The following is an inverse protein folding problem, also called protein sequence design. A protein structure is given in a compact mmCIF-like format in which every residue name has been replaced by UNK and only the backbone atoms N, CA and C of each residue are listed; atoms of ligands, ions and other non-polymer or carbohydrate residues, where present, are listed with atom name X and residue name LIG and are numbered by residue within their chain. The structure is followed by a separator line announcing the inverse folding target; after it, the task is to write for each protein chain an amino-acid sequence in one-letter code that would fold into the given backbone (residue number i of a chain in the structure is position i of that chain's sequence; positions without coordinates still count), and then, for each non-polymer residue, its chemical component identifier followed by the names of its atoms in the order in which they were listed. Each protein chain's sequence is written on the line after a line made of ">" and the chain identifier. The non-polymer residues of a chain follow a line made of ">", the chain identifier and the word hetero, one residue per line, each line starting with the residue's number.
data_IF_982984200085
#
_entry.id   IF_982984200085
#
_cell.length_a   1.000
_cell.length_b   1.000
_cell.length_c   1.000
_cell.angle_alpha   90.00
_cell.angle_beta   90.00
_cell.angle_gamma   90.00
#
_symmetry.space_group_name_H-M   'P 1'
#
loop_
_entity.id
_entity.type
_entity.pdbx_description
1 polymer ?
#
# COMPACT_ATOMS: atom_id res chain seq x y z
N UNK A 1 -12.58 3.56 9.99
CA UNK A 1 -12.00 3.73 9.00
C UNK A 1 -13.32 3.93 7.77
N UNK A 2 -13.46 2.69 7.38
CA UNK A 2 -13.76 2.69 5.99
C UNK A 2 -14.90 3.34 5.65
N UNK A 3 -15.86 2.49 6.88
CA UNK A 3 -17.44 2.97 7.21
C UNK A 3 -17.63 4.75 6.67
N UNK A 4 -16.59 5.41 6.94
CA UNK A 4 -16.29 6.92 7.14
C UNK A 4 -16.10 7.52 5.94
N UNK A 5 -15.27 6.61 5.14
CA UNK A 5 -15.24 7.23 3.91
C UNK A 5 -16.44 6.91 2.88
N UNK A 6 -16.84 5.23 3.40
CA UNK A 6 -17.85 5.46 2.07
C UNK A 6 -19.07 6.63 2.70
N UNK A 7 -19.20 6.50 3.43
CA UNK A 7 -20.62 7.46 3.80
C UNK A 7 -19.88 9.07 3.19
N UNK A 8 -18.70 9.27 3.31
CA UNK A 8 -18.03 10.66 2.63
C UNK A 8 -18.29 10.60 0.81
N UNK A 9 -18.09 9.39 0.93
CA UNK A 9 -18.43 8.86 -0.64
C UNK A 9 -19.89 9.06 -1.28
N UNK A 10 -20.76 8.86 -0.47
CA UNK A 10 -22.39 8.73 -0.53
C UNK A 10 -22.61 9.80 -0.51
N UNK A 11 -22.05 10.83 0.36
CA UNK A 11 -22.42 12.67 0.25
C UNK A 11 -21.77 13.30 -1.00
N UNK A 12 -21.26 12.49 -1.80
CA UNK A 12 -20.50 13.49 -3.27
C UNK A 12 -18.63 13.64 -3.07
N UNK A 13 -18.18 13.69 -1.79
CA UNK A 13 -16.97 13.69 -1.57
C UNK A 13 -16.12 12.91 -2.16
N UNK A 14 -15.43 13.34 -2.88
CA UNK A 14 -14.10 12.78 -3.53
C UNK A 14 -12.99 12.57 -2.48
N UNK A 15 -11.87 11.46 -2.44
CA UNK A 15 -10.79 11.55 -1.75
C UNK A 15 -9.82 11.24 -2.67
N UNK A 16 -9.19 12.02 -3.15
CA UNK A 16 -7.67 12.32 -4.13
C UNK A 16 -6.79 11.28 -3.46
N UNK A 17 -6.19 12.13 -2.37
CA UNK A 17 -5.15 11.46 -1.53
C UNK A 17 -5.44 11.05 -0.36
N UNK A 18 -5.25 9.65 0.37
CA UNK A 18 -5.46 9.14 1.31
C UNK A 18 -3.96 8.47 2.07
N UNK A 19 -4.18 9.60 3.47
CA UNK A 19 -3.03 8.94 3.95
C UNK A 19 -3.54 8.28 5.70
N UNK A 20 -2.32 7.68 5.75
CA UNK A 20 -2.96 6.58 7.19
C UNK A 20 -1.58 6.78 7.66
N UNK A 21 -2.14 6.94 9.33
CA UNK A 21 -0.31 6.96 9.51
C UNK A 21 -0.54 5.88 11.02
N UNK A 22 -0.02 5.12 11.63
CA UNK A 22 -0.07 4.57 12.84
C UNK A 22 -0.67 3.27 13.11
N UNK A 23 -1.50 3.08 11.55
CA UNK A 23 -2.20 1.66 11.70
C UNK A 23 -2.00 0.35 11.93
N UNK A 24 -1.38 -0.01 13.53
CA UNK A 24 -1.73 -1.50 14.08
C UNK A 24 -2.48 -2.00 14.23
N UNK A 25 -2.97 -2.68 13.34
CA UNK A 25 -4.02 -3.57 13.13
C UNK A 25 -4.17 -4.91 13.68
N UNK A 26 -4.80 -5.31 14.32
CA UNK A 26 -5.37 -6.71 14.86
C UNK A 26 -6.51 -7.19 13.97
N UNK A 27 -7.08 -6.80 13.16
CA UNK A 27 -7.87 -7.38 12.41
C UNK A 27 -7.80 -8.51 11.64
N UNK A 28 -8.93 -9.30 11.98
CA UNK A 28 -8.33 -10.55 10.83
C UNK A 28 -8.60 -10.14 9.59
N UNK A 29 -7.36 -9.78 8.56
CA UNK A 29 -7.19 -9.85 7.26
C UNK A 29 -8.31 -10.25 6.06
N UNK A 30 -8.25 -11.78 6.58
CA UNK A 30 -9.64 -13.05 6.04
C UNK A 30 -10.45 -12.74 5.82
N UNK A 31 -11.16 -11.31 6.59
CA UNK A 31 -12.66 -11.09 6.38
C UNK A 31 -12.95 -10.45 4.90
N UNK A 32 -13.89 -11.25 3.53
CA UNK A 32 -13.78 -10.64 2.91
C UNK A 32 -14.61 -8.88 2.92
N UNK A 33 -15.65 -9.04 3.84
CA UNK A 33 -16.18 -8.00 3.59
C UNK A 33 -15.04 -6.50 4.32
N UNK A 34 -14.66 -6.60 5.07
CA UNK A 34 -13.83 -5.59 5.38
C UNK A 34 -12.85 -4.97 3.99
N UNK A 35 -12.40 -6.05 3.08
CA UNK A 35 -11.48 -5.88 1.96
C UNK A 35 -12.44 -5.21 0.79
N UNK A 36 -13.51 -5.39 1.03
CA UNK A 36 -14.83 -5.13 -0.18
C UNK A 36 -15.03 -3.53 0.06
N UNK A 37 -15.21 -3.65 1.45
CA UNK A 37 -15.36 -2.24 1.94
C UNK A 37 -14.22 -1.10 2.07
N UNK A 38 -12.89 -1.79 1.75
CA UNK A 38 -11.63 -0.63 1.72
C UNK A 38 -11.93 -0.70 0.34
N UNK A 39 -11.82 -1.98 -0.43
CA UNK A 39 -12.07 -1.73 -2.08
C UNK A 39 -12.97 -0.52 -2.18
N UNK A 40 -14.27 -0.27 -1.74
CA UNK A 40 -15.24 0.58 -2.45
C UNK A 40 -14.61 1.86 -1.82
N UNK A 41 -14.09 2.15 -0.36
CA UNK A 41 -13.60 2.93 -0.10
C UNK A 41 -12.70 3.57 -0.72
N UNK A 42 -11.93 2.94 -1.34
CA UNK A 42 -10.19 3.70 -2.12
C UNK A 42 -10.42 3.60 -3.33
N UNK A 43 -11.80 3.62 -4.12
CA UNK A 43 -11.81 3.24 -5.30
C UNK A 43 -11.62 3.89 -6.50
N UNK A 44 -11.41 5.80 -6.12
CA UNK A 44 -11.20 6.93 -6.77
C UNK A 44 -9.68 7.76 -5.87
N UNK A 45 -8.89 6.60 -4.79
CA UNK A 45 -8.00 7.48 -4.42
C UNK A 45 -6.73 7.25 -5.22
N UNK A 46 -6.63 8.39 -5.68
CA UNK A 46 -5.19 9.37 -6.31
C UNK A 46 -3.82 8.71 -6.36
N UNK A 47 -3.95 8.75 -4.61
CA UNK A 47 -2.57 8.97 -4.03
C UNK A 47 -2.63 7.90 -2.48
N UNK A 48 -1.95 7.04 -2.04
CA UNK A 48 -2.38 6.37 -1.52
C UNK A 48 -0.73 6.47 -0.85
N UNK A 49 -0.70 7.38 0.83
CA UNK A 49 0.18 6.95 1.94
C UNK A 49 0.61 6.24 2.84
N UNK A 50 0.75 5.30 3.31
CA UNK A 50 0.85 4.52 4.18
C UNK A 50 2.47 4.33 5.17
N UNK A 51 2.11 5.40 6.25
CA UNK A 51 3.32 5.96 7.17
C UNK A 51 2.68 4.94 8.26
N UNK A 52 4.37 4.47 8.93
CA UNK A 52 4.48 3.25 10.03
C UNK A 52 3.33 2.23 10.49
N UNK A 53 2.91 1.98 9.24
CA UNK A 53 1.34 1.28 9.10
C UNK A 53 1.81 -0.81 8.67
N UNK A 54 2.40 -1.36 9.08
CA UNK A 54 3.35 -2.52 8.70
C UNK A 54 1.69 -3.62 8.51
N UNK A 55 1.05 -3.46 9.43
CA UNK A 55 -0.50 -3.87 8.38
C UNK A 55 -1.24 -3.44 7.69
N UNK A 56 -0.99 -2.26 7.67
CA UNK A 56 -1.56 -1.80 6.72
C UNK A 56 -1.03 -2.50 5.64
N UNK A 57 0.20 -2.67 5.43
CA UNK A 57 1.32 -3.53 3.90
C UNK A 57 0.32 -4.99 4.19
N UNK A 58 0.44 -5.70 5.37
CA UNK A 58 -0.27 -7.17 5.24
C UNK A 58 -1.39 -6.63 4.52
N UNK A 59 -2.80 -6.07 5.17
CA UNK A 59 -3.41 -5.95 4.38
C UNK A 59 -3.22 -5.61 2.78
N UNK A 60 -2.72 -4.87 2.25
CA UNK A 60 -1.76 -5.61 1.18
C UNK A 60 -1.00 -6.40 0.92
N UNK A 61 -1.22 -7.40 1.46
CA UNK A 61 -0.52 -8.39 1.10
C UNK A 61 -0.55 -9.20 -0.10
N UNK A 62 -1.84 -8.65 -0.76
CA UNK A 62 -2.09 -8.57 -2.48
C UNK A 62 -1.75 -7.31 -2.86
N UNK A 63 -0.59 -6.09 -2.54
CA UNK A 63 -0.35 -5.27 -3.00
C UNK A 63 -0.21 -4.64 -4.49
N UNK A 64 -0.17 -5.86 -4.88
CA UNK A 64 -0.21 -6.07 -6.68
C UNK A 64 -1.99 -6.22 -7.27
N UNK A 65 -2.31 -6.82 -6.56
CA UNK A 65 -4.00 -7.37 -6.35
C UNK A 65 -4.67 -5.77 -5.88
N UNK A 66 -4.65 -5.41 -4.87
CA UNK A 66 -5.16 -3.92 -4.77
C UNK A 66 -4.76 -3.14 -6.05
N UNK A 67 -3.50 -2.87 -6.05
CA UNK A 67 -2.72 -1.38 -7.36
C UNK A 67 -3.70 -1.64 -8.80
N UNK A 68 -3.57 -3.19 -9.03
CA UNK A 68 -4.54 -4.02 -10.07
C UNK A 68 -5.86 -3.29 -9.98
N UNK A 69 -6.48 -3.32 -9.23
CA UNK A 69 -7.93 -3.02 -9.01
C UNK A 69 -8.32 -1.68 -8.91
N UNK A 70 -7.21 -1.21 -8.08
CA UNK A 70 -7.48 0.39 -8.35
C UNK A 70 -6.65 1.05 -9.80
N UNK A 71 -6.44 0.04 -10.80
CA UNK A 71 -5.66 0.98 -12.07
C UNK A 71 -6.01 1.98 -12.50
N UNK A 72 -7.56 1.93 -12.36
CA UNK A 72 -8.23 3.36 -13.10
C UNK A 72 -8.33 4.13 -12.60
N UNK A 73 -7.52 4.48 -10.90
CA UNK A 73 -7.39 5.68 -10.25
C UNK A 73 -6.14 6.16 -9.79
N UNK A 74 -5.90 4.99 -9.13
CA UNK A 74 -4.56 5.17 -8.78
C UNK A 74 -3.29 5.26 -9.17
N UNK A 75 -2.36 6.21 -8.55
CA UNK A 75 -1.02 6.81 -9.62
C UNK A 75 -0.09 6.79 -8.64
N UNK A 76 -0.59 7.41 -7.23
CA UNK A 76 0.63 7.15 -6.47
C UNK A 76 0.61 6.49 -5.50
N UNK A 77 2.30 5.72 -5.14
CA UNK A 77 2.13 5.07 -3.47
C UNK A 77 3.18 5.30 -2.84
N UNK A 78 3.32 5.54 -1.59
CA UNK A 78 4.29 6.07 -0.50
C UNK A 78 3.97 5.48 0.19
N UNK A 79 5.12 4.50 0.87
CA UNK A 79 4.93 3.81 1.84
C UNK A 79 6.30 4.25 2.73
N UNK A 80 5.77 4.51 4.03
CA UNK A 80 6.88 5.30 4.77
C UNK A 80 6.86 4.54 6.11
N UNK A 81 7.92 4.53 6.58
CA UNK A 81 8.61 3.78 7.81
C UNK A 81 7.93 2.46 8.28
N UNK A 82 8.35 1.88 6.77
CA UNK A 82 7.72 0.27 6.89
C UNK A 82 8.65 -1.08 6.73
N UNK A 83 8.27 -1.61 7.61
CA UNK A 83 8.63 -2.85 8.18
C UNK A 83 8.40 -3.52 7.66
N UNK A 84 8.45 -4.44 6.66
CA UNK A 84 7.46 -5.69 6.25
C UNK A 84 8.64 -6.57 6.24
N UNK A 85 7.72 -8.08 7.25
CA UNK A 85 8.37 -9.23 7.55
C UNK A 85 8.42 -9.78 6.60
N UNK A 86 9.05 -10.20 6.02
CA UNK A 86 9.76 -11.28 4.60
C UNK A 86 9.33 -12.79 5.44
N UNK A 87 8.67 -13.44 5.29
CA UNK A 87 8.37 -15.05 5.51
C UNK A 87 8.96 -15.96 4.15
N UNK A 88 9.78 -16.81 4.57
CA UNK A 88 10.32 -17.81 3.85
C UNK A 88 10.06 -19.04 4.42
N UNK A 89 9.20 -19.86 3.94
CA UNK A 89 9.07 -21.29 4.43
C UNK A 89 9.89 -21.80 3.43
N UNK A 90 10.92 -22.61 4.05
CA UNK A 90 11.73 -23.84 3.35
C UNK A 90 11.41 -25.25 4.04
N UNK A 91 11.62 -26.38 3.50
CA UNK A 91 11.95 -27.54 4.49
C UNK A 91 12.16 -27.86 5.69
N UNK A 92 13.32 -26.81 6.30
CA UNK A 92 13.61 -26.78 7.82
C UNK A 92 12.64 -25.36 8.57
N UNK A 93 11.61 -25.30 8.25
CA UNK A 93 10.85 -24.21 8.64
C UNK A 93 10.44 -22.76 8.24
N UNK A 94 10.27 -22.30 9.10
CA UNK A 94 9.83 -20.28 8.94
C UNK A 94 10.92 -19.95 8.87
N UNK A 95 11.22 -18.75 8.21
CA UNK A 95 12.67 -17.51 8.56
C UNK A 95 11.81 -16.84 8.07
N UNK A 96 11.92 -15.84 9.32
CA UNK A 96 11.31 -14.46 9.39
C UNK A 96 12.37 -13.86 9.16
N UNK A 97 12.75 -12.36 8.27
CA UNK A 97 13.47 -11.66 7.67
C UNK A 97 12.48 -10.60 7.80
N UNK A 98 13.62 -9.16 7.63
CA UNK A 98 13.03 -7.89 7.20
C UNK A 98 13.24 -7.92 5.76
N UNK A 99 12.19 -7.60 4.69
CA UNK A 99 12.41 -6.72 3.61
C UNK A 99 12.92 -5.78 3.75
N UNK A 100 13.84 -5.24 2.96
CA UNK A 100 14.87 -4.57 2.30
C UNK A 100 13.80 -3.74 1.55
N UNK A 101 14.31 -2.40 1.38
CA UNK A 101 13.20 -1.57 0.63
C UNK A 101 13.21 -1.98 -0.68
N UNK A 102 14.36 -2.49 -1.54
CA UNK A 102 14.62 -2.67 -2.83
C UNK A 102 13.49 -3.78 -2.99
N UNK A 103 13.71 -5.01 -2.08
CA UNK A 103 13.31 -5.87 -3.03
C UNK A 103 11.65 -5.99 -2.40
N UNK A 104 11.15 -5.41 -1.63
CA UNK A 104 9.67 -4.14 -1.56
C UNK A 104 9.76 -3.45 -3.17
N UNK A 105 10.55 -2.59 -3.49
CA UNK A 105 10.12 -2.32 -4.68
C UNK A 105 10.16 -3.52 -5.62
N UNK A 106 11.28 -4.16 -5.63
CA UNK A 106 11.37 -5.45 -6.49
C UNK A 106 9.92 -5.73 -7.13
N UNK A 107 9.51 -6.42 -6.28
CA UNK A 107 8.09 -6.90 -6.20
C UNK A 107 6.85 -5.99 -6.80
N UNK A 108 6.96 -4.36 -6.68
CA UNK A 108 6.25 -3.93 -7.26
C UNK A 108 6.80 -3.29 -8.72
N UNK A 109 8.04 -3.47 -8.78
CA UNK A 109 8.27 -3.54 -10.47
C UNK A 109 7.53 -3.86 -11.51
N UNK A 110 6.93 -5.28 -11.13
CA UNK A 110 5.88 -5.75 -12.09
C UNK A 110 4.07 -5.09 -12.18
N UNK A 111 4.22 -4.51 -11.47
CA UNK A 111 2.92 -3.46 -11.13
C UNK A 111 3.04 -2.10 -12.14
N UNK A 112 4.77 -1.77 -11.91
CA UNK A 112 5.12 -0.69 -12.62
C UNK A 112 5.29 -0.50 -14.01
N UNK A 113 5.70 -2.12 -14.57
CA UNK A 113 5.59 -2.40 -15.92
C UNK A 113 4.61 -2.40 -16.37
N UNK A 114 3.28 -2.42 -15.57
CA UNK A 114 1.83 -2.44 -16.49
C UNK A 114 1.79 -0.91 -16.66
N UNK A 115 1.97 -0.06 -15.95
CA UNK A 115 1.99 1.19 -16.58
C UNK A 115 0.94 1.79 -15.69
N UNK A 116 0.87 1.19 -14.45
CA UNK A 116 -0.68 1.44 -13.43
C UNK A 116 0.06 2.68 -12.81
N UNK A 117 1.30 2.54 -12.04
CA UNK A 117 1.58 3.64 -11.15
C UNK A 117 2.71 4.77 -11.99
N UNK A 118 2.53 5.99 -11.37
CA UNK A 118 3.56 7.29 -12.33
C UNK A 118 4.23 7.58 -11.17
N UNK A 119 4.49 7.28 -9.75
CA UNK A 119 5.32 6.46 -8.87
C UNK A 119 5.34 5.98 -7.72
N UNK A 120 6.30 5.08 -6.78
CA UNK A 120 6.28 4.15 -6.19
C UNK A 120 7.41 5.03 -5.38
N UNK A 121 7.50 5.08 -3.96
CA UNK A 121 8.13 5.46 -2.96
C UNK A 121 8.38 4.65 -1.95
N UNK A 122 9.51 4.45 -1.19
CA UNK A 122 9.48 3.69 0.11
C UNK A 122 10.93 4.13 1.12
N UNK A 123 9.76 4.52 2.23
CA UNK A 123 10.85 5.21 3.01
C UNK A 123 11.22 6.07 3.29
N UNK A 124 10.97 7.38 3.22
CA UNK A 124 11.46 8.54 2.97
C UNK A 124 11.98 8.72 4.50
N UNK A 125 13.52 9.41 3.69
CA UNK A 125 14.69 10.14 4.75
C UNK A 125 14.92 11.36 5.40
N UNK A 126 15.29 11.84 6.12
CA UNK A 126 15.35 13.20 6.59
C UNK A 126 16.50 13.64 4.88
N UNK A 127 15.96 14.95 4.96
CA UNK A 127 16.47 15.67 3.44
C UNK A 127 15.71 15.37 2.34
N UNK A 128 14.36 14.18 2.76
CA UNK A 128 13.44 14.12 1.25
C UNK A 128 13.81 13.01 0.49
N UNK A 129 15.43 12.36 0.63
CA UNK A 129 15.69 11.63 0.06
C UNK A 129 14.64 9.86 -0.09
N UNK A 130 14.68 9.20 -0.79
CA UNK A 130 13.83 7.88 -0.51
C UNK A 130 15.05 6.91 -0.23
N UNK A 131 14.10 5.45 0.47
CA UNK A 131 15.06 4.65 0.35
C UNK A 131 15.15 3.34 -0.67
N UNK A 132 13.96 3.54 -1.39
CA UNK A 132 13.92 3.14 -2.62
C UNK A 132 12.96 4.36 -3.19
N UNK A 133 13.15 4.14 -4.78
CA UNK A 133 12.21 5.14 -5.35
C UNK A 133 11.88 4.06 -7.15
N UNK A 134 10.94 4.54 -7.22
CA UNK A 134 10.46 4.24 -8.91
C UNK A 134 9.60 5.04 -9.80
N UNK A 135 9.97 5.72 -10.68
CA UNK A 135 8.81 7.40 -11.34
C UNK A 135 9.83 8.37 -11.03
N UNK A 136 9.78 9.48 -11.53
CA UNK A 136 10.32 10.70 -11.18
C UNK A 136 9.77 11.58 -11.88
N UNK A 137 9.01 12.58 -11.04
CA UNK A 137 8.56 14.28 -12.00
C UNK A 137 9.22 14.24 -13.03
N UNK A 138 8.15 14.95 -13.67
CA UNK A 138 8.22 15.41 -14.82
C UNK A 138 7.13 16.89 -14.50
#
# INVERSE_FOLDING_TARGET
>A
MAAAITVARLDGVSIRTFEVSGFYSRIDLADPLLLDLMRDALNDVHELRAINSPTMLEFLKNLEDFVRKHAGSLRYLHLEDTWLLHEKINEDGIYLSMANAQSILDNLTRIWDAGILDEVTINRRPGGFYEAQVGSCN
#
